data_IF_340906193634
#
_entry.id   IF_340906193634
#
_cell.length_a   1.000
_cell.length_b   1.000
_cell.length_c   1.000
_cell.angle_alpha   90.00
_cell.angle_beta   90.00
_cell.angle_gamma   90.00
#
_symmetry.space_group_name_H-M   'P 1'
#
loop_
_entity.id
_entity.type
_entity.pdbx_description
1 polymer ?
#
# COMPACT_ATOMS: atom_id res chain seq x y z
N UNK A 1 45.73 -31.74 -15.39
CA UNK A 1 45.49 -31.21 -16.61
C UNK A 1 44.10 -30.23 -15.84
N UNK A 2 44.99 -28.67 -16.28
CA UNK A 2 44.67 -27.71 -17.48
C UNK A 2 43.52 -27.15 -17.63
N UNK A 3 42.87 -26.30 -17.12
CA UNK A 3 42.76 -24.97 -17.43
C UNK A 3 41.47 -24.79 -18.84
N UNK A 4 40.56 -23.95 -18.51
CA UNK A 4 40.52 -22.30 -18.85
C UNK A 4 39.08 -22.02 -18.56
N UNK A 5 38.71 -20.81 -17.28
CA UNK A 5 37.69 -19.98 -18.33
C UNK A 5 37.26 -19.41 -19.63
N UNK A 6 35.94 -18.77 -19.06
CA UNK A 6 35.82 -17.50 -19.67
C UNK A 6 34.94 -16.97 -19.15
N UNK A 7 35.25 -15.24 -18.48
CA UNK A 7 34.18 -14.45 -18.30
C UNK A 7 33.34 -13.80 -19.90
N UNK A 8 32.22 -12.91 -19.62
CA UNK A 8 31.60 -12.52 -20.81
C UNK A 8 30.56 -11.50 -19.90
N UNK A 9 31.56 -10.22 -19.93
CA UNK A 9 31.06 -9.29 -19.24
C UNK A 9 30.00 -8.74 -19.93
N UNK A 10 28.30 -7.82 -19.73
CA UNK A 10 27.53 -7.67 -20.17
C UNK A 10 27.70 -5.39 -19.99
N UNK A 11 28.40 -5.05 -20.11
CA UNK A 11 28.37 -3.38 -20.47
C UNK A 11 27.29 -3.09 -20.73
N UNK A 12 26.52 -2.56 -19.86
CA UNK A 12 24.97 -1.49 -20.44
C UNK A 12 25.23 -0.48 -19.84
N UNK A 13 25.63 0.62 -20.87
CA UNK A 13 26.24 1.62 -20.95
C UNK A 13 24.62 2.72 -20.17
N UNK A 14 24.80 3.56 -19.49
CA UNK A 14 24.10 4.64 -18.97
C UNK A 14 24.41 5.92 -19.91
N UNK A 15 22.95 6.19 -20.83
CA UNK A 15 23.36 7.02 -21.43
C UNK A 15 22.90 8.68 -20.56
N UNK A 16 23.98 9.25 -20.97
CA UNK A 16 23.65 10.70 -20.14
C UNK A 16 22.77 11.27 -21.10
N UNK A 17 21.84 11.94 -20.36
CA UNK A 17 21.02 12.81 -21.42
C UNK A 17 21.24 14.43 -20.97
N UNK A 18 21.77 15.21 -21.83
CA UNK A 18 22.23 16.65 -21.56
C UNK A 18 20.97 17.45 -21.95
N UNK A 19 20.58 18.09 -20.99
CA UNK A 19 19.05 19.24 -21.23
C UNK A 19 20.11 20.24 -22.60
N UNK A 20 18.98 20.39 -23.37
CA UNK A 20 19.54 21.77 -23.96
C UNK A 20 17.67 22.31 -24.35
N UNK A 21 18.53 23.69 -23.58
CA UNK A 21 16.83 24.89 -24.05
C UNK A 21 17.40 25.49 -25.37
N UNK A 22 16.60 25.39 -26.32
CA UNK A 22 16.44 26.77 -27.16
C UNK A 22 15.21 26.99 -27.48
N UNK A 23 15.04 28.25 -27.50
CA UNK A 23 13.58 29.15 -27.58
C UNK A 23 13.67 29.57 -29.36
N UNK A 24 12.33 29.52 -30.07
CA UNK A 24 11.67 30.12 -31.25
C UNK A 24 11.77 29.54 -32.52
N UNK A 25 10.11 29.92 -32.08
CA UNK A 25 9.46 30.41 -33.37
C UNK A 25 9.84 29.75 -35.14
N UNK A 26 8.65 29.25 -35.32
CA UNK A 26 8.11 29.50 -36.81
C UNK A 26 7.76 28.48 -37.48
N UNK A 27 6.35 28.32 -38.47
CA UNK A 27 5.38 27.69 -38.89
C UNK A 27 6.42 27.14 -40.14
N UNK A 28 5.98 25.98 -40.97
CA UNK A 28 5.24 25.79 -42.46
C UNK A 28 4.92 24.60 -42.61
N UNK A 29 3.66 24.14 -43.27
CA UNK A 29 3.49 23.13 -44.15
C UNK A 29 3.27 21.70 -43.24
N UNK A 30 2.03 20.79 -43.46
CA UNK A 30 1.83 19.59 -43.78
C UNK A 30 2.01 19.19 -45.65
N UNK A 31 1.95 17.75 -45.93
CA UNK A 31 0.66 17.10 -46.52
C UNK A 31 1.03 15.61 -45.78
N UNK A 32 -0.47 15.29 -45.27
CA UNK A 32 -1.28 14.02 -45.89
C UNK A 32 -0.68 13.26 -47.18
N UNK A 33 -0.63 11.84 -46.79
CA UNK A 33 -1.07 10.81 -47.72
C UNK A 33 -2.10 10.42 -46.99
N UNK A 34 -2.99 10.01 -47.89
CA UNK A 34 -4.12 8.95 -47.82
C UNK A 34 -4.11 7.30 -48.46
N UNK A 35 -5.10 6.87 -47.57
CA UNK A 35 -5.66 5.62 -48.02
C UNK A 35 -4.91 3.99 -48.02
N UNK A 36 -5.23 3.15 -47.38
CA UNK A 36 -6.57 2.37 -47.42
C UNK A 36 -6.87 1.29 -46.91
N UNK A 37 -8.32 1.25 -46.51
CA UNK A 37 -8.95 0.18 -45.37
C UNK A 37 -9.63 -1.11 -46.65
N UNK A 38 -9.05 -2.02 -46.65
CA UNK A 38 -9.79 -3.65 -47.19
C UNK A 38 -10.71 -4.12 -46.15
N UNK A 39 -11.62 -3.96 -45.99
CA UNK A 39 -12.53 -4.92 -45.31
C UNK A 39 -12.82 -5.89 -45.95
N UNK A 40 -13.63 -7.03 -45.28
CA UNK A 40 -14.65 -8.83 -45.37
C UNK A 40 -13.94 -9.43 -46.11
N UNK A 41 -14.12 -11.15 -45.59
CA UNK A 41 -15.56 -11.52 -45.36
C UNK A 41 -14.95 -12.94 -44.22
N UNK A 42 -16.09 -13.86 -43.42
CA UNK A 42 -16.83 -13.95 -42.84
C UNK A 42 -16.59 -15.53 -42.70
N UNK A 43 -17.43 -15.83 -41.83
CA UNK A 43 -18.56 -17.24 -41.52
C UNK A 43 -18.65 -17.75 -39.65
N UNK A 44 -19.27 -17.15 -38.87
CA UNK A 44 -20.53 -18.14 -38.83
C UNK A 44 -19.41 -19.18 -37.71
N UNK A 45 -20.35 -20.14 -36.59
CA UNK A 45 -21.55 -20.71 -36.34
C UNK A 45 -21.62 -20.41 -34.76
N UNK A 46 -23.26 -21.06 -34.32
CA UNK A 46 -24.17 -20.95 -33.66
C UNK A 46 -23.56 -21.39 -31.89
N UNK A 47 -24.04 -20.36 -31.02
CA UNK A 47 -25.04 -20.96 -30.22
C UNK A 47 -25.30 -22.34 -29.75
N UNK A 48 -25.12 -22.54 -28.09
CA UNK A 48 -26.10 -23.51 -27.84
C UNK A 48 -26.27 -23.24 -25.87
N UNK A 49 -26.72 -23.11 -25.35
CA UNK A 49 -27.68 -23.46 -23.76
C UNK A 49 -29.27 -24.06 -23.64
N UNK A 50 -29.60 -24.25 -22.56
CA UNK A 50 -28.88 -25.41 -21.89
C UNK A 50 -29.84 -26.29 -21.45
N UNK A 51 -29.63 -27.23 -20.66
CA UNK A 51 -30.45 -28.49 -19.94
C UNK A 51 -29.58 -29.27 -19.42
N UNK A 52 -30.71 -29.52 -17.83
CA UNK A 52 -30.34 -30.29 -16.41
C UNK A 52 -30.22 -31.21 -16.29
N UNK A 53 -30.32 -31.48 -14.70
CA UNK A 53 -30.40 -33.17 -14.49
C UNK A 53 -29.46 -33.85 -14.26
N UNK A 54 -29.05 -34.81 -13.10
CA UNK A 54 -29.56 -34.98 -11.85
C UNK A 54 -28.81 -36.29 -11.30
N UNK A 55 -28.42 -36.46 -9.84
CA UNK A 55 -28.04 -37.49 -8.91
C UNK A 55 -26.48 -38.05 -9.19
N UNK A 56 -25.86 -38.65 -8.57
CA UNK A 56 -26.03 -38.96 -6.72
C UNK A 56 -25.57 -39.72 -6.26
N UNK A 57 -24.89 -39.71 -5.01
CA UNK A 57 -23.94 -40.44 -4.40
C UNK A 57 -23.40 -39.55 -2.88
N UNK A 58 -23.99 -40.24 -2.06
CA UNK A 58 -23.65 -40.09 -0.12
C UNK A 58 -23.15 -42.02 -0.31
N UNK A 59 -22.67 -41.74 0.80
CA UNK A 59 -22.21 -41.19 2.38
C UNK A 59 -20.86 -41.57 3.28
N UNK A 60 -20.71 -41.66 4.81
CA UNK A 60 -21.56 -41.20 5.68
C UNK A 60 -21.13 -40.55 6.66
N UNK A 61 -22.32 -40.28 7.89
CA UNK A 61 -22.28 -39.33 9.10
C UNK A 61 -21.84 -40.52 10.37
N UNK A 62 -21.20 -40.59 11.43
CA UNK A 62 -22.22 -40.78 12.90
C UNK A 62 -21.15 -39.93 13.74
N UNK A 63 -21.63 -38.91 14.56
CA UNK A 63 -22.21 -39.35 16.30
C UNK A 63 -21.29 -39.65 16.71
N UNK A 64 -21.14 -39.25 18.44
CA UNK A 64 -21.89 -38.52 18.74
C UNK A 64 -21.77 -38.05 20.20
N UNK A 65 -22.58 -36.94 20.88
CA UNK A 65 -22.70 -36.66 22.43
C UNK A 65 -21.67 -37.18 23.22
N UNK A 66 -21.46 -35.74 24.35
CA UNK A 66 -22.50 -35.29 25.25
C UNK A 66 -21.56 -35.15 26.15
N UNK A 67 -21.69 -33.97 27.07
CA UNK A 67 -22.41 -33.57 28.53
C UNK A 67 -22.49 -32.51 29.04
N UNK A 68 -23.15 -32.38 30.14
CA UNK A 68 -23.61 -30.67 30.78
C UNK A 68 -22.40 -30.93 31.89
N UNK A 69 -22.57 -29.52 32.73
CA UNK A 69 -22.65 -28.99 34.06
C UNK A 69 -21.54 -28.48 34.33
N UNK A 70 -20.67 -27.44 34.45
CA UNK A 70 -22.06 -26.31 35.44
C UNK A 70 -21.46 -26.18 36.76
N UNK A 71 -20.97 -25.36 37.47
CA UNK A 71 -20.86 -24.75 38.72
C UNK A 71 -20.36 -23.34 38.60
N UNK A 72 -21.09 -22.27 39.56
CA UNK A 72 -20.77 -21.28 40.35
C UNK A 72 -20.29 -21.61 41.74
N UNK A 73 -19.12 -20.42 42.00
CA UNK A 73 -18.64 -20.05 43.21
C UNK A 73 -17.49 -18.81 43.16
N UNK A 74 -18.61 -17.78 43.42
CA UNK A 74 -17.42 -16.52 44.01
C UNK A 74 -18.62 -16.10 45.05
N UNK A 75 -17.31 -16.03 46.10
CA UNK A 75 -17.36 -16.09 47.75
C UNK A 75 -16.07 -15.59 48.51
N UNK A 76 -15.95 -14.72 48.51
CA UNK A 76 -15.06 -13.80 50.02
C UNK A 76 -14.89 -12.88 50.25
N UNK A 77 -15.56 -12.64 51.13
CA UNK A 77 -15.07 -10.87 51.88
C UNK A 77 -14.86 -10.58 53.33
N UNK A 78 -14.38 -9.96 53.67
CA UNK A 78 -13.96 -9.51 55.05
C UNK A 78 -12.17 -10.23 55.47
N UNK A 79 -11.17 -9.66 55.82
CA UNK A 79 -11.30 -8.05 56.44
C UNK A 79 -10.90 -8.32 57.77
N UNK A 80 -9.38 -8.24 58.20
CA UNK A 80 -9.41 -7.52 59.82
C UNK A 80 -8.21 -7.04 59.84
N UNK A 81 -7.97 -5.90 60.62
CA UNK A 81 -6.71 -5.11 60.90
C UNK A 81 -6.12 -5.87 62.16
N UNK A 82 -5.17 -5.70 62.15
CA UNK A 82 -3.67 -5.50 63.19
C UNK A 82 -3.26 -5.16 63.47
N UNK A 83 -2.52 -4.39 64.49
CA UNK A 83 -1.65 -3.64 64.55
C UNK A 83 -0.50 -4.05 65.52
N UNK A 84 0.96 -3.41 65.31
CA UNK A 84 2.10 -3.34 65.93
C UNK A 84 3.00 -4.94 66.17
N UNK A 85 4.20 -4.53 65.33
CA UNK A 85 5.43 -4.79 66.39
C UNK A 85 6.39 -4.07 65.66
N UNK A 86 6.85 -3.35 66.38
CA UNK A 86 8.69 -2.12 66.47
C UNK A 86 9.75 -3.67 66.58
N UNK A 87 10.21 -3.75 65.82
CA UNK A 87 11.84 -4.55 65.86
C UNK A 87 12.78 -4.09 64.89
N UNK A 88 13.49 -3.64 65.24
CA UNK A 88 14.83 -3.02 64.62
C UNK A 88 15.60 -4.50 63.98
N UNK A 89 15.98 -4.37 62.63
CA UNK A 89 17.13 -4.83 62.47
C UNK A 89 17.61 -3.91 61.30
N UNK A 90 19.25 -3.10 61.75
CA UNK A 90 19.76 -2.39 60.42
C UNK A 90 20.92 -3.65 59.74
N UNK A 91 21.03 -3.71 58.49
CA UNK A 91 22.25 -3.98 57.82
C UNK A 91 22.14 -5.82 57.36
N UNK A 92 20.99 -5.49 56.35
CA UNK A 92 21.63 -6.72 55.28
C UNK A 92 21.30 -6.17 53.85
N UNK A 93 22.52 -5.40 53.65
CA UNK A 93 23.04 -5.29 52.39
C UNK A 93 23.04 -6.71 51.46
N UNK A 94 21.90 -7.10 51.03
CA UNK A 94 21.79 -8.43 50.45
C UNK A 94 22.94 -8.56 49.18
N UNK A 95 24.37 -8.34 49.59
CA UNK A 95 25.49 -8.47 48.38
C UNK A 95 25.06 -10.05 47.63
N UNK A 96 24.21 -10.20 46.76
CA UNK A 96 24.05 -11.36 45.90
C UNK A 96 25.77 -11.76 45.72
N UNK A 97 26.31 -12.43 46.08
CA UNK A 97 27.38 -13.22 45.52
C UNK A 97 27.16 -12.83 44.48
N UNK A 98 28.55 -12.20 43.27
CA UNK A 98 28.28 -12.28 41.64
C UNK A 98 29.08 -13.55 41.70
N UNK A 99 27.80 -14.15 40.84
CA UNK A 99 28.56 -15.21 40.47
C UNK A 99 29.55 -15.24 39.29
N UNK A 100 30.87 -15.74 39.24
CA UNK A 100 31.68 -15.60 38.11
C UNK A 100 31.68 -16.59 37.33
N UNK A 101 31.36 -15.70 36.15
CA UNK A 101 30.93 -16.66 34.78
C UNK A 101 32.30 -16.73 34.23
N UNK A 102 32.81 -17.92 33.52
CA UNK A 102 34.05 -18.37 33.01
C UNK A 102 34.17 -17.41 31.72
N UNK A 103 35.55 -16.54 31.69
CA UNK A 103 35.50 -16.34 30.28
C UNK A 103 35.46 -16.96 28.95
N UNK A 104 35.66 -18.57 28.94
CA UNK A 104 35.48 -19.62 28.36
C UNK A 104 33.94 -19.69 27.57
N UNK A 105 33.55 -19.78 28.72
CA UNK A 105 32.16 -20.12 28.50
C UNK A 105 30.90 -18.89 27.99
N UNK A 106 31.25 -17.89 28.62
CA UNK A 106 30.88 -16.56 27.46
C UNK A 106 31.05 -16.61 26.08
N UNK A 107 32.66 -16.84 25.58
CA UNK A 107 32.77 -16.66 24.39
C UNK A 107 32.38 -17.63 23.72
N UNK A 108 32.12 -18.88 24.42
CA UNK A 108 31.25 -20.16 23.26
C UNK A 108 30.08 -20.26 23.30
N UNK A 109 28.92 -19.39 24.79
CA UNK A 109 28.33 -20.57 25.05
C UNK A 109 27.17 -19.20 24.97
N UNK A 110 27.62 -17.97 24.88
CA UNK A 110 26.68 -16.58 24.78
C UNK A 110 25.68 -16.71 23.79
N UNK A 111 24.24 -16.29 24.10
CA UNK A 111 22.81 -15.98 23.33
C UNK A 111 22.41 -14.98 23.77
N UNK A 112 22.20 -14.25 22.28
CA UNK A 112 21.65 -12.85 22.76
C UNK A 112 19.82 -13.16 22.14
N UNK A 113 19.25 -12.48 22.92
CA UNK A 113 17.45 -12.63 22.70
C UNK A 113 16.82 -11.74 22.99
N UNK A 114 15.92 -10.76 22.27
CA UNK A 114 15.00 -9.52 22.99
C UNK A 114 14.15 -9.79 24.06
N UNK A 115 14.08 -9.15 24.55
CA UNK A 115 13.51 -9.18 26.17
C UNK A 115 11.94 -9.16 25.73
N UNK A 116 11.01 -9.30 26.44
CA UNK A 116 9.46 -9.36 26.17
C UNK A 116 9.26 -7.91 26.53
N UNK A 117 8.56 -7.58 25.70
CA UNK A 117 7.94 -6.13 25.58
C UNK A 117 8.82 -4.89 25.36
N UNK A 118 10.01 -5.08 24.70
CA UNK A 118 10.98 -4.36 24.09
C UNK A 118 10.16 -3.60 23.31
N UNK A 119 9.34 -3.74 22.50
CA UNK A 119 8.72 -2.90 21.40
C UNK A 119 10.18 -2.94 20.19
N UNK A 120 10.63 -3.62 20.30
CA UNK A 120 11.76 -3.78 19.17
C UNK A 120 11.65 -3.35 17.84
N UNK A 121 10.51 -3.80 17.07
CA UNK A 121 10.03 -3.81 16.16
C UNK A 121 10.13 -2.14 15.66
N UNK A 122 9.90 -1.43 16.84
CA UNK A 122 9.39 0.25 16.69
C UNK A 122 10.41 1.09 17.30
N UNK A 123 10.98 0.43 18.48
CA UNK A 123 12.10 1.09 19.17
C UNK A 123 13.21 1.18 19.00
N UNK A 124 13.72 0.25 18.54
CA UNK A 124 15.10 -0.40 18.12
C UNK A 124 15.60 0.27 16.51
N UNK A 125 16.27 1.56 16.37
CA UNK A 125 16.59 2.25 15.62
C UNK A 125 18.09 1.13 14.81
N UNK A 126 16.87 0.25 13.97
CA UNK A 126 17.73 -0.97 13.24
C UNK A 126 18.58 -0.12 11.92
N UNK A 127 18.08 1.31 11.51
CA UNK A 127 17.95 1.95 10.43
C UNK A 127 19.86 2.28 10.52
N UNK A 128 19.60 3.43 11.68
CA UNK A 128 21.51 3.60 12.18
C UNK A 128 22.25 2.58 12.26
N UNK A 129 21.92 1.63 13.10
CA UNK A 129 22.56 0.67 13.79
C UNK A 129 23.40 -0.35 12.65
N UNK A 130 22.49 -1.10 11.39
CA UNK A 130 22.75 -1.66 10.65
C UNK A 130 23.31 -1.49 8.98
N UNK A 131 22.19 -0.08 8.73
CA UNK A 131 22.43 0.72 7.11
C UNK A 131 23.71 1.62 7.61
N UNK A 132 23.77 2.72 8.10
CA UNK A 132 24.29 3.77 9.01
C UNK A 132 25.53 3.23 9.55
N UNK A 133 25.68 1.68 10.48
CA UNK A 133 26.68 1.69 10.98
C UNK A 133 27.58 2.51 12.22
N UNK A 134 26.42 3.33 13.07
CA UNK A 134 26.75 4.68 13.59
C UNK A 134 27.56 3.84 15.23
N UNK A 135 28.54 4.22 15.15
CA UNK A 135 29.54 4.14 16.93
C UNK A 135 28.40 3.59 17.66
N UNK A 136 27.44 4.76 18.13
CA UNK A 136 26.80 5.01 19.43
C UNK A 136 25.69 4.56 19.19
N UNK A 137 25.27 3.42 18.12
CA UNK A 137 24.30 2.43 18.69
C UNK A 137 25.26 0.49 18.47
N UNK A 138 26.33 1.19 18.10
CA UNK A 138 26.98 -0.63 17.88
C UNK A 138 27.99 -0.33 19.82
N UNK A 139 26.62 -0.30 20.81
CA UNK A 139 27.51 -0.87 22.27
C UNK A 139 26.42 -1.46 22.59
N UNK A 140 27.49 -2.40 23.52
CA UNK A 140 26.47 -3.26 24.11
C UNK A 140 26.03 -2.42 25.51
N UNK A 141 25.84 -1.33 25.72
CA UNK A 141 24.67 -0.50 26.49
C UNK A 141 23.80 -0.06 26.12
N UNK A 142 23.60 0.27 24.71
CA UNK A 142 22.25 0.33 23.63
C UNK A 142 21.62 -0.61 23.75
N UNK A 143 22.36 -1.93 23.25
CA UNK A 143 21.73 -3.22 22.65
C UNK A 143 20.82 -3.71 24.51
N UNK A 144 21.71 -3.70 25.58
CA UNK A 144 20.99 -4.04 26.61
C UNK A 144 19.72 -3.56 27.23
N UNK A 145 19.51 -2.34 26.51
CA UNK A 145 18.14 -2.03 26.30
C UNK A 145 16.80 -3.21 26.07
N UNK A 146 17.40 -3.59 24.48
CA UNK A 146 16.36 -3.90 24.27
C UNK A 146 16.43 -5.82 24.55
N UNK A 147 17.86 -6.17 24.14
CA UNK A 147 18.15 -7.34 23.95
C UNK A 147 18.86 -8.17 26.01
N UNK A 148 18.71 -9.35 26.15
CA UNK A 148 19.24 -10.05 27.03
C UNK A 148 19.96 -10.76 26.47
N UNK A 149 21.03 -10.60 27.62
CA UNK A 149 22.42 -11.93 27.42
C UNK A 149 22.71 -12.80 28.10
N UNK A 150 22.33 -14.09 27.48
CA UNK A 150 22.53 -15.09 28.49
C UNK A 150 23.83 -16.25 27.99
N UNK A 151 24.18 -17.11 29.24
CA UNK A 151 25.00 -18.07 29.17
C UNK A 151 24.69 -19.63 29.48
N UNK A 152 24.66 -20.41 28.85
CA UNK A 152 24.37 -21.90 29.52
C UNK A 152 25.65 -22.15 30.22
N UNK A 153 25.74 -22.07 31.89
CA UNK A 153 27.19 -22.72 32.23
C UNK A 153 27.39 -24.04 31.78
N UNK A 154 28.59 -24.92 31.77
CA UNK A 154 29.10 -25.97 32.01
C UNK A 154 28.50 -26.68 33.30
N UNK A 155 27.69 -27.62 33.07
CA UNK A 155 27.24 -28.42 34.19
C UNK A 155 25.71 -28.05 34.45
N UNK A 156 25.64 -26.93 34.00
CA UNK A 156 24.46 -26.18 34.73
C UNK A 156 22.93 -26.48 33.82
N UNK A 157 21.67 -26.78 34.36
CA UNK A 157 20.52 -26.64 33.30
C UNK A 157 19.89 -25.33 33.54
N UNK A 158 20.32 -24.39 34.02
CA UNK A 158 20.06 -23.19 34.25
C UNK A 158 20.42 -21.56 33.22
N UNK A 159 20.13 -21.03 32.26
CA UNK A 159 20.96 -20.02 32.12
C UNK A 159 21.26 -18.85 32.91
N UNK A 160 22.13 -18.55 32.62
CA UNK A 160 22.89 -17.39 33.71
C UNK A 160 22.61 -15.94 32.84
N UNK A 161 21.88 -15.38 33.05
CA UNK A 161 21.86 -13.73 32.60
C UNK A 161 23.18 -12.71 33.07
N UNK A 162 23.61 -12.31 32.39
CA UNK A 162 25.04 -11.39 32.33
C UNK A 162 24.36 -10.11 32.60
N UNK A 163 24.97 -9.88 34.38
CA UNK A 163 24.71 -8.71 34.81
C UNK A 163 25.74 -7.40 34.16
N UNK A 164 25.24 -6.43 35.12
CA UNK A 164 25.93 -5.13 34.96
C UNK A 164 27.47 -5.22 34.87
N UNK A 165 28.16 -6.28 35.69
CA UNK A 165 29.75 -6.20 35.93
C UNK A 165 30.47 -7.00 34.69
N UNK A 166 29.75 -8.27 34.07
CA UNK A 166 29.62 -9.25 33.17
C UNK A 166 29.64 -7.94 31.84
N UNK A 167 28.39 -6.89 31.89
CA UNK A 167 28.40 -6.51 30.20
C UNK A 167 29.21 -5.42 30.08
N UNK A 168 30.07 -4.67 31.14
CA UNK A 168 31.00 -4.08 30.90
C UNK A 168 32.49 -4.42 30.38
N UNK A 169 32.51 -5.91 30.65
CA UNK A 169 33.37 -6.86 30.03
C UNK A 169 33.40 -6.98 28.56
N UNK A 170 32.18 -6.58 28.54
CA UNK A 170 31.12 -7.33 26.79
C UNK A 170 31.43 -6.18 25.46
N UNK A 171 31.92 -6.03 24.52
CA UNK A 171 32.27 -5.31 24.03
C UNK A 171 31.40 -5.73 22.64
N UNK A 172 30.40 -5.15 21.85
CA UNK A 172 30.60 -5.28 20.61
C UNK A 172 31.52 -4.48 19.27
N UNK A 173 32.23 -5.73 18.45
CA UNK A 173 32.63 -5.18 17.91
C UNK A 173 32.50 -4.59 16.28
N UNK A 174 31.69 -5.43 16.16
CA UNK A 174 31.13 -5.70 14.49
C UNK A 174 29.13 -5.74 14.19
N UNK A 175 28.45 -5.14 13.45
CA UNK A 175 27.61 -5.52 12.85
C UNK A 175 27.09 -5.98 11.57
N UNK A 176 26.51 -6.81 11.40
CA UNK A 176 26.12 -7.12 9.60
C UNK A 176 24.36 -8.04 10.17
N UNK A 177 24.08 -7.96 9.03
CA UNK A 177 23.01 -9.33 8.56
C UNK A 177 23.23 -10.16 8.03
N UNK A 178 22.87 -11.42 8.12
CA UNK A 178 22.51 -12.50 7.21
C UNK A 178 22.40 -12.09 6.06
N UNK A 179 22.22 -13.10 4.38
CA UNK A 179 22.06 -12.84 2.84
C UNK A 179 20.60 -12.65 2.88
N UNK A 180 19.63 -13.07 3.53
CA UNK A 180 18.39 -12.32 4.03
C UNK A 180 17.79 -11.48 4.53
N UNK A 181 18.35 -10.74 5.63
CA UNK A 181 18.41 -9.74 6.34
C UNK A 181 17.49 -9.50 7.93
N UNK A 182 16.93 -11.32 7.59
CA UNK A 182 15.89 -11.54 8.63
C UNK A 182 16.90 -11.85 9.87
N UNK A 183 18.17 -11.75 10.05
CA UNK A 183 18.96 -11.67 11.34
C UNK A 183 20.01 -10.82 11.67
N UNK A 184 20.14 -9.97 12.74
CA UNK A 184 21.53 -9.20 13.08
C UNK A 184 21.71 -10.23 13.59
N UNK A 185 23.43 -9.97 12.88
CA UNK A 185 24.83 -10.10 13.43
C UNK A 185 25.52 -9.92 14.08
N UNK A 186 25.93 -9.93 15.48
CA UNK A 186 26.88 -9.29 16.36
C UNK A 186 28.17 -9.80 16.40
N UNK A 187 29.62 -9.81 16.11
CA UNK A 187 31.02 -9.63 16.41
C UNK A 187 31.06 -9.44 17.98
N UNK A 188 31.50 -10.51 18.90
CA UNK A 188 31.98 -9.66 20.13
C UNK A 188 33.16 -10.17 20.39
N UNK A 189 33.68 -9.27 21.58
CA UNK A 189 34.83 -9.49 22.79
C UNK A 189 34.69 -9.82 24.23
N UNK A 190 34.66 -10.37 24.83
CA UNK A 190 34.52 -10.65 26.14
C UNK A 190 35.65 -10.62 27.05
N UNK A 191 35.82 -9.50 27.81
CA UNK A 191 36.83 -9.48 28.51
C UNK A 191 38.52 -9.17 27.67
N UNK A 192 38.17 -8.72 26.56
CA UNK A 192 39.10 -8.33 25.59
C UNK A 192 39.93 -9.31 24.48
N UNK A 193 39.24 -10.50 24.76
CA UNK A 193 39.45 -11.68 23.74
C UNK A 193 38.10 -11.80 23.20
N UNK A 194 38.34 -12.04 21.65
CA UNK A 194 37.78 -12.06 20.45
C UNK A 194 36.90 -13.25 20.58
N UNK A 195 35.21 -13.38 20.37
CA UNK A 195 34.82 -14.70 20.01
C UNK A 195 34.80 -15.04 18.68
N UNK A 196 35.24 -16.27 17.82
CA UNK A 196 34.29 -16.94 16.50
C UNK A 196 33.27 -16.61 16.76
N UNK A 197 32.40 -17.24 17.67
CA UNK A 197 31.14 -17.00 16.78
C UNK A 197 31.06 -15.96 16.71
N UNK A 198 29.47 -15.90 16.22
CA UNK A 198 28.79 -13.92 16.16
C UNK A 198 27.10 -14.83 17.14
N UNK A 199 26.91 -13.48 17.79
CA UNK A 199 25.52 -13.36 18.71
C UNK A 199 24.72 -13.59 17.27
N UNK A 200 23.05 -14.32 17.17
CA UNK A 200 22.39 -13.92 15.99
C UNK A 200 20.55 -13.31 16.86
N UNK A 201 20.61 -12.28 16.29
CA UNK A 201 19.06 -12.37 16.72
C UNK A 201 18.29 -12.01 15.50
N UNK A 202 17.34 -12.51 15.68
CA UNK A 202 15.91 -12.35 14.55
C UNK A 202 15.39 -11.24 14.32
N UNK A 203 15.33 -10.61 13.06
CA UNK A 203 14.47 -9.14 13.21
C UNK A 203 13.70 -9.30 11.63
N UNK A 204 12.72 -8.65 11.99
CA UNK A 204 11.86 -8.47 10.73
C UNK A 204 12.06 -7.17 9.93
N UNK A 205 12.98 -7.12 8.94
CA UNK A 205 13.13 -5.85 8.63
C UNK A 205 11.94 -5.16 7.49
N UNK A 206 11.14 -6.62 7.07
CA UNK A 206 9.82 -5.74 6.39
C UNK A 206 9.02 -4.92 7.85
N UNK A 207 8.56 -5.72 8.72
CA UNK A 207 8.02 -5.44 9.49
C UNK A 207 8.42 -3.77 10.19
N UNK A 208 9.58 -3.73 10.15
CA UNK A 208 10.30 -2.75 11.12
C UNK A 208 10.14 -1.21 9.74
N UNK A 209 10.44 -1.90 8.51
CA UNK A 209 10.24 -0.39 7.55
C UNK A 209 8.90 0.02 7.25
N UNK A 210 7.83 -0.67 6.69
CA UNK A 210 7.10 -0.90 7.20
C UNK A 210 5.69 -0.16 7.97
N UNK A 211 6.19 -0.54 9.47
CA UNK A 211 6.08 0.00 10.90
C UNK A 211 6.33 1.37 10.58
N UNK A 212 7.57 1.83 9.66
CA UNK A 212 8.17 3.16 9.47
C UNK A 212 7.29 4.41 8.52
N UNK A 213 6.03 3.84 8.27
CA UNK A 213 4.94 4.37 7.28
C UNK A 213 3.87 4.49 7.34
N UNK A 214 2.72 5.59 7.75
CA UNK A 214 1.49 6.26 8.14
C UNK A 214 0.44 6.58 6.79
N UNK A 215 -0.30 6.55 7.04
CA UNK A 215 -1.46 6.66 5.94
C UNK A 215 -1.71 8.35 6.57
N UNK A 216 -1.31 9.34 5.48
CA UNK A 216 -1.92 10.84 5.45
C UNK A 216 -3.14 11.35 5.10
N UNK A 217 -4.13 10.76 6.05
CA UNK A 217 -5.44 11.20 6.51
C UNK A 217 -5.88 12.17 6.09
N UNK A 218 -5.22 12.94 5.93
CA UNK A 218 -5.76 14.72 5.28
C UNK A 218 -5.63 14.67 3.96
N UNK A 219 -4.71 14.28 3.30
CA UNK A 219 -4.91 14.05 1.79
C UNK A 219 -5.92 12.91 1.69
N UNK A 220 -5.31 11.50 1.57
CA UNK A 220 -6.67 10.79 1.26
C UNK A 220 -8.46 11.33 1.47
N UNK A 221 -8.99 11.88 1.81
CA UNK A 221 -10.29 11.97 2.18
C UNK A 221 -10.74 12.89 0.89
N UNK A 222 -9.94 13.28 0.29
CA UNK A 222 -9.73 14.81 -0.99
C UNK A 222 -9.51 13.88 -2.09
N UNK A 223 -9.17 12.42 -2.18
CA UNK A 223 -9.10 11.94 -3.33
C UNK A 223 -9.74 11.03 -3.65
N UNK A 224 -10.15 10.58 -4.93
CA UNK A 224 -10.87 9.19 -5.05
C UNK A 224 -10.27 8.10 -5.61
N UNK A 225 -10.70 6.73 -5.18
CA UNK A 225 -9.71 5.65 -4.94
C UNK A 225 -9.82 5.34 -6.30
N UNK A 226 -10.56 5.01 -7.31
CA UNK A 226 -10.23 4.53 -8.09
C UNK A 226 -9.13 4.96 -9.30
N UNK A 227 -9.00 6.70 -9.71
CA UNK A 227 -7.73 7.35 -9.85
C UNK A 227 -6.49 7.22 -9.23
N UNK A 228 -6.76 7.14 -8.09
CA UNK A 228 -5.58 6.99 -7.00
C UNK A 228 -5.00 5.89 -7.45
N UNK A 229 -5.82 4.66 -7.29
CA UNK A 229 -5.14 3.27 -7.81
C UNK A 229 -4.55 3.48 -9.29
N UNK A 230 -5.09 3.59 -10.26
CA UNK A 230 -4.88 3.88 -11.56
C UNK A 230 -3.37 4.62 -11.87
N UNK A 231 -3.18 5.96 -10.70
CA UNK A 231 -2.12 6.49 -10.65
C UNK A 231 -1.34 6.47 -9.92
N UNK A 232 -0.74 5.24 -9.41
CA UNK A 232 -0.49 5.11 -8.05
C UNK A 232 1.29 5.85 -7.52
N UNK A 233 1.67 5.65 -8.79
CA UNK A 233 3.03 6.18 -8.81
C UNK A 233 3.14 8.07 -8.36
N UNK A 234 1.99 8.29 -9.03
CA UNK A 234 1.89 10.04 -8.72
C UNK A 234 1.27 10.67 -7.10
N UNK A 235 0.56 9.30 -6.55
CA UNK A 235 -0.39 9.64 -5.18
C UNK A 235 0.81 9.30 -3.93
N UNK A 236 1.31 8.27 -4.23
CA UNK A 236 2.01 7.12 -3.31
C UNK A 236 2.36 8.33 -2.09
N UNK A 237 2.99 9.15 -2.62
CA UNK A 237 3.87 9.79 -1.51
C UNK A 237 3.59 11.25 -1.07
N UNK A 238 2.16 11.28 -1.77
CA UNK A 238 1.01 11.96 -1.10
C UNK A 238 0.23 11.45 -0.17
N UNK A 239 -0.40 10.31 -0.33
CA UNK A 239 -1.10 9.48 0.56
C UNK A 239 -0.61 8.70 1.85
N UNK A 240 0.82 8.50 1.28
CA UNK A 240 1.51 7.65 2.65
C UNK A 240 2.74 8.39 3.27
N UNK A 241 2.86 9.28 4.58
CA UNK A 241 3.81 10.00 5.56
C UNK A 241 4.65 9.00 5.72
N UNK A 242 6.25 9.06 6.04
CA UNK A 242 7.43 8.38 6.47
C UNK A 242 8.56 9.55 6.42
N UNK A 243 9.75 9.91 7.23
CA UNK A 243 10.32 10.33 7.17
C UNK A 243 11.64 10.56 5.56
N UNK A 244 10.95 11.33 5.00
CA UNK A 244 11.88 11.54 3.43
C UNK A 244 13.08 12.08 3.36
N UNK A 245 13.65 12.13 4.62
CA UNK A 245 15.13 12.29 4.43
C UNK A 245 15.83 11.21 4.82
N UNK A 246 14.86 10.20 4.89
CA UNK A 246 16.02 8.69 5.20
C UNK A 246 15.29 8.03 3.80
N UNK A 247 13.88 7.98 3.52
CA UNK A 247 13.36 6.97 3.10
C UNK A 247 12.88 7.43 1.30
N UNK A 248 13.00 6.81 0.41
CA UNK A 248 11.84 6.72 -0.38
C UNK A 248 10.44 6.15 -0.47
N UNK A 249 9.88 6.31 -0.68
CA UNK A 249 8.21 4.86 -1.39
C UNK A 249 8.00 5.03 -2.64
N UNK A 250 7.99 3.61 -3.23
CA UNK A 250 7.75 4.14 -4.90
C UNK A 250 6.48 3.03 -4.72
N UNK A 251 5.20 3.37 -5.78
CA UNK A 251 4.33 1.67 -5.94
C UNK A 251 5.02 1.23 -7.23
N UNK A 252 4.88 0.00 -6.55
CA UNK A 252 5.98 -1.20 -7.72
C UNK A 252 4.52 -1.27 -9.19
N UNK A 253 3.49 -0.71 -9.23
CA UNK A 253 2.56 -0.69 -10.21
C UNK A 253 1.14 -0.24 -9.75
N UNK A 254 -0.12 -0.52 -10.36
CA UNK A 254 -1.60 0.34 -10.25
C UNK A 254 -1.74 -0.14 -9.05
N UNK A 255 -2.62 0.37 -8.51
CA UNK A 255 -2.96 -0.21 -7.13
C UNK A 255 -4.41 -1.26 -7.22
N UNK A 256 -4.83 -1.75 -6.41
CA UNK A 256 -5.73 -2.94 -6.78
C UNK A 256 -7.17 -2.41 -5.51
N UNK A 257 -7.86 -1.71 -6.26
CA UNK A 257 -8.99 -1.19 -5.68
C UNK A 257 -9.74 -2.57 -5.04
N UNK A 258 -9.85 -2.37 -3.40
CA UNK A 258 -10.54 -2.89 -2.87
C UNK A 258 -12.11 -2.61 -2.28
N UNK A 259 -12.61 -1.55 -2.65
CA UNK A 259 -13.37 -0.85 -2.37
C UNK A 259 -13.80 0.58 -3.04
N UNK A 260 -14.76 1.20 -2.91
CA UNK A 260 -15.05 2.43 -3.77
C UNK A 260 -14.36 3.67 -2.78
N UNK A 261 -13.55 3.44 -1.60
CA UNK A 261 -13.07 3.90 -0.39
C UNK A 261 -11.74 3.10 -0.08
N UNK A 262 -11.09 2.25 -0.48
CA UNK A 262 -9.86 1.51 -0.14
C UNK A 262 -9.16 1.15 -1.24
N UNK A 263 -7.96 1.22 -1.44
CA UNK A 263 -7.11 0.37 -2.44
C UNK A 263 -6.28 0.51 -1.81
N UNK A 264 -5.56 -1.28 -1.93
CA UNK A 264 -4.67 -1.86 -1.75
C UNK A 264 -3.50 -1.24 -2.59
N UNK A 265 -1.70 -1.55 -2.22
CA UNK A 265 -0.80 -0.60 -3.16
C UNK A 265 0.50 -1.95 -2.66
N UNK A 266 0.89 -2.04 -3.54
CA UNK A 266 2.16 -2.80 -3.18
C UNK A 266 3.52 -1.42 -3.55
N UNK A 267 4.20 -1.64 -2.38
CA UNK A 267 5.10 -0.36 -2.49
C UNK A 267 6.76 -1.31 -2.35
N UNK A 268 7.58 -0.19 -2.50
CA UNK A 268 8.89 -0.73 -2.43
C UNK A 268 9.29 0.41 -1.68
N UNK A 269 9.87 0.30 -0.35
CA UNK A 269 11.16 1.26 0.40
C UNK A 269 12.10 1.45 -0.05
N UNK A 270 12.76 2.47 -0.21
CA UNK A 270 14.03 2.34 -0.59
C UNK A 270 15.02 3.66 0.48
N UNK A 271 16.19 3.10 0.61
CA UNK A 271 16.90 4.11 1.08
C UNK A 271 17.44 5.47 0.69
N UNK A 272 17.39 6.29 1.10
CA UNK A 272 17.96 7.75 0.74
C UNK A 272 19.11 7.96 0.94
N UNK A 273 20.19 8.00 0.30
CA UNK A 273 21.89 8.55 -0.06
C UNK A 273 22.33 7.21 -0.07
N UNK A 274 22.00 5.52 -0.25
CA UNK A 274 22.97 4.66 -0.47
C UNK A 274 22.67 3.98 -1.91
N UNK A 275 22.40 4.85 -2.90
CA UNK A 275 22.13 4.33 -4.38
C UNK A 275 20.62 3.86 -4.30
N UNK A 276 19.76 4.29 -3.70
CA UNK A 276 18.26 3.80 -3.63
C UNK A 276 18.23 1.98 -3.79
N UNK A 277 18.92 2.07 -2.52
CA UNK A 277 18.76 0.35 -2.21
C UNK A 277 17.41 0.48 -1.83
N UNK A 278 16.90 -0.90 -2.05
CA UNK A 278 15.59 -1.41 -1.24
C UNK A 278 15.56 -1.89 -0.30
N UNK A 279 14.83 -1.31 0.95
CA UNK A 279 14.99 -1.82 2.05
C UNK A 279 13.85 -2.73 2.55
N UNK A 280 13.08 -2.52 1.98
CA UNK A 280 11.96 -3.83 2.06
C UNK A 280 10.59 -3.53 0.86
N UNK A 281 9.86 -4.87 1.21
CA UNK A 281 8.47 -4.38 -0.37
C UNK A 281 7.50 -4.78 0.83
N UNK A 282 6.03 -4.37 0.50
CA UNK A 282 5.32 -4.45 1.08
C UNK A 282 4.07 -4.40 0.88
N UNK A 283 2.62 -4.92 0.73
CA UNK A 283 1.47 -4.58 0.56
C UNK A 283 0.56 -3.28 1.74
N UNK A 284 0.48 -2.70 1.35
CA UNK A 284 -0.51 -1.45 2.07
C UNK A 284 -1.65 -1.26 1.92
N UNK A 285 -3.14 -1.05 2.65
CA UNK A 285 -3.91 -0.92 2.29
C UNK A 285 -4.39 0.49 2.54
N UNK A 286 -4.94 1.01 1.81
CA UNK A 286 -5.03 2.67 2.29
C UNK A 286 -6.76 2.44 2.15
N UNK A 287 -7.11 3.49 3.35
CA UNK A 287 -8.31 3.86 3.45
C UNK A 287 -9.17 4.85 3.70
N UNK A 288 -10.66 4.96 3.47
CA UNK A 288 -11.13 6.64 3.46
C UNK A 288 -11.08 7.29 2.40
N UNK A 289 -10.54 6.89 1.10
CA UNK A 289 -10.68 7.71 0.05
C UNK A 289 -12.24 8.47 0.24
N UNK A 290 -12.54 9.02 -0.93
CA UNK A 290 -13.37 10.18 -0.90
C UNK A 290 -14.47 9.12 -1.96
N UNK A 291 -15.69 8.78 -1.43
CA UNK A 291 -16.94 8.05 -1.84
C UNK A 291 -16.98 8.06 -3.48
N UNK A 292 -17.01 7.62 -4.49
CA UNK A 292 -17.26 7.51 -5.77
C UNK A 292 -18.50 8.44 -6.10
N UNK A 293 -19.48 8.22 -4.95
CA UNK A 293 -20.76 8.63 -5.70
C UNK A 293 -20.77 10.40 -5.55
N UNK A 294 -19.71 10.78 -4.52
CA UNK A 294 -19.94 11.72 -4.63
C UNK A 294 -19.43 12.96 -5.76
N UNK A 295 -18.90 12.03 -6.84
CA UNK A 295 -18.14 12.42 -7.79
C UNK A 295 -19.41 13.51 -8.68
N UNK A 296 -20.95 12.95 -8.30
CA UNK A 296 -22.12 13.29 -9.22
C UNK A 296 -22.47 14.99 -8.79
N UNK A 297 -21.65 15.34 -8.04
CA UNK A 297 -22.20 16.69 -7.29
C UNK A 297 -20.90 17.57 -8.20
N UNK A 298 -20.03 17.14 -8.78
CA UNK A 298 -18.79 18.05 -9.40
C UNK A 298 -18.79 17.82 -10.67
N UNK A 299 -19.38 16.52 -11.31
CA UNK A 299 -19.44 16.36 -12.77
C UNK A 299 -20.14 16.86 -13.51
N UNK A 300 -19.84 17.43 -14.19
CA UNK A 300 -20.66 18.45 -15.39
C UNK A 300 -20.92 17.81 -16.88
N UNK A 301 -21.65 17.93 -17.50
CA UNK A 301 -22.26 17.31 -19.23
C UNK A 301 -22.28 19.06 -19.87
N UNK A 302 -21.39 19.35 -21.04
CA UNK A 302 -21.65 20.75 -21.66
C UNK A 302 -21.62 20.05 -23.18
N UNK A 303 -23.18 20.51 -23.77
CA UNK A 303 -23.29 20.32 -25.23
C UNK A 303 -22.03 20.97 -26.11
N UNK A 304 -21.30 20.36 -26.89
CA UNK A 304 -20.07 21.16 -27.61
C UNK A 304 -20.19 22.21 -28.72
N UNK A 305 -21.62 21.70 -29.25
CA UNK A 305 -21.71 22.41 -30.92
C UNK A 305 -23.63 22.17 -30.90
N UNK A 306 -23.86 23.17 -31.90
CA UNK A 306 -25.48 22.95 -32.01
C UNK A 306 -26.15 22.01 -32.66
N UNK A 307 -25.43 20.94 -33.12
CA UNK A 307 -25.73 19.60 -33.79
C UNK A 307 -26.48 18.90 -32.99
N UNK A 308 -26.53 18.85 -31.53
CA UNK A 308 -27.35 18.00 -30.61
C UNK A 308 -28.59 18.49 -30.17
N UNK A 309 -28.30 20.18 -30.32
CA UNK A 309 -29.61 20.71 -30.56
C UNK A 309 -30.43 20.51 -31.50
N UNK A 310 -30.32 20.67 -32.59
CA UNK A 310 -31.26 20.28 -33.96
C UNK A 310 -31.22 19.25 -33.36
N UNK A 311 -30.42 18.00 -33.50
CA UNK A 311 -31.23 16.43 -33.63
C UNK A 311 -32.06 16.11 -32.67
N UNK A 312 -32.04 16.63 -31.86
CA UNK A 312 -33.31 16.52 -30.62
C UNK A 312 -34.28 17.51 -30.97
N UNK A 313 -34.23 18.57 -31.19
CA UNK A 313 -35.40 19.37 -32.17
C UNK A 313 -36.05 18.72 -33.26
N UNK A 314 -35.13 17.84 -33.86
CA UNK A 314 -35.99 17.14 -35.24
C UNK A 314 -36.52 15.94 -34.80
N UNK A 315 -36.10 15.20 -33.82
CA UNK A 315 -36.03 13.54 -33.31
C UNK A 315 -36.95 13.77 -31.95
N UNK A 316 -37.21 14.83 -31.65
CA UNK A 316 -38.13 14.61 -30.23
C UNK A 316 -39.25 13.60 -29.95
N UNK A 317 -39.89 13.37 -30.74
CA UNK A 317 -41.17 12.81 -31.25
C UNK A 317 -40.92 11.43 -31.65
N UNK A 318 -39.86 11.10 -31.41
CA UNK A 318 -39.52 9.60 -32.25
C UNK A 318 -38.28 8.84 -30.94
N UNK A 319 -39.36 8.68 -29.90
CA UNK A 319 -38.62 8.06 -28.47
C UNK A 319 -37.61 6.70 -28.94
N UNK A 320 -38.34 5.77 -29.28
CA UNK A 320 -37.74 5.01 -30.17
C UNK A 320 -36.04 4.99 -30.39
N UNK A 321 -36.28 5.51 -31.64
CA UNK A 321 -35.14 6.23 -32.21
C UNK A 321 -33.93 6.64 -31.19
N UNK A 322 -34.40 7.86 -30.72
CA UNK A 322 -33.70 8.05 -29.47
C UNK A 322 -32.40 7.22 -28.21
N UNK A 323 -33.67 6.34 -28.08
CA UNK A 323 -32.87 5.18 -27.35
C UNK A 323 -31.80 5.26 -27.63
N UNK A 324 -31.54 4.71 -29.03
CA UNK A 324 -30.28 4.48 -29.87
C UNK A 324 -28.95 5.21 -29.90
N UNK A 325 -29.70 6.43 -30.62
CA UNK A 325 -29.20 7.63 -30.92
C UNK A 325 -28.56 8.73 -30.42
N UNK A 326 -29.09 8.79 -28.57
CA UNK A 326 -28.65 9.60 -27.58
C UNK A 326 -26.97 9.24 -27.36
N UNK A 327 -27.55 8.05 -26.84
CA UNK A 327 -26.02 6.93 -26.30
C UNK A 327 -24.71 7.40 -27.26
N UNK A 328 -25.04 7.40 -28.27
CA UNK A 328 -23.92 7.60 -29.08
C UNK A 328 -23.71 9.41 -29.64
N UNK A 329 -24.67 10.00 -29.53
CA UNK A 329 -24.51 11.93 -29.28
C UNK A 329 -24.00 12.09 -27.91
N UNK A 330 -23.51 11.72 -27.02
CA UNK A 330 -23.53 11.49 -25.78
C UNK A 330 -22.09 11.53 -25.93
N UNK A 331 -21.47 10.27 -26.89
CA UNK A 331 -19.60 10.08 -26.74
C UNK A 331 -19.20 11.11 -27.76
N UNK A 332 -19.76 11.50 -28.92
CA UNK A 332 -19.41 12.19 -29.84
C UNK A 332 -19.55 13.91 -29.68
N UNK A 333 -20.70 14.47 -29.39
CA UNK A 333 -20.51 15.42 -28.95
C UNK A 333 -21.03 16.54 -27.54
N UNK A 334 -20.79 15.47 -26.36
CA UNK A 334 -20.80 16.68 -25.29
C UNK A 334 -19.49 16.33 -24.29
N UNK A 335 -19.03 17.62 -24.16
CA UNK A 335 -17.73 17.91 -23.04
C UNK A 335 -18.28 16.96 -21.44
N UNK A 336 -17.69 16.89 -21.05
CA UNK A 336 -17.25 16.27 -19.63
C UNK A 336 -15.99 17.03 -18.81
N UNK A 337 -16.85 17.45 -17.89
CA UNK A 337 -15.60 17.91 -17.15
C UNK A 337 -16.12 17.68 -15.54
N UNK A 338 -14.88 17.93 -14.57
CA UNK A 338 -15.47 18.55 -12.94
C UNK A 338 -15.03 19.71 -12.88
N UNK A 339 -15.95 20.24 -11.56
CA UNK A 339 -15.89 21.62 -11.30
C UNK A 339 -15.39 21.29 -9.47
N UNK A 340 -13.92 21.72 -9.16
CA UNK A 340 -13.49 21.64 -7.94
C UNK A 340 -13.58 23.11 -7.48
N UNK A 341 -14.04 23.76 -6.79
CA UNK A 341 -13.74 25.35 -6.63
C UNK A 341 -13.58 26.21 -7.83
N UNK A 342 -12.69 26.39 -8.33
CA UNK A 342 -12.74 27.50 -9.23
C UNK A 342 -11.98 26.55 -10.61
N UNK A 343 -11.66 26.16 -9.95
CA UNK A 343 -10.98 25.14 -11.46
C UNK A 343 -11.58 23.84 -12.13
N UNK A 344 -12.14 24.38 -13.28
CA UNK A 344 -12.44 23.30 -14.44
C UNK A 344 -11.50 21.80 -15.04
N UNK A 345 -11.94 20.99 -14.83
CA UNK A 345 -10.98 19.83 -15.26
C UNK A 345 -11.85 19.25 -16.20
N UNK A 346 -11.44 19.15 -17.58
CA UNK A 346 -12.15 18.03 -18.91
C UNK A 346 -11.57 16.90 -18.62
N UNK A 347 -12.26 16.18 -18.61
CA UNK A 347 -12.76 14.76 -19.00
C UNK A 347 -12.71 13.93 -20.48
N UNK A 348 -12.20 13.33 -20.79
CA UNK A 348 -12.16 13.02 -22.08
C UNK A 348 -12.78 11.51 -22.19
N UNK A 349 -13.19 11.29 -22.78
CA UNK A 349 -14.33 10.25 -23.26
C UNK A 349 -13.55 9.12 -23.87
N UNK A 350 -13.81 7.68 -23.55
CA UNK A 350 -13.49 6.85 -24.21
C UNK A 350 -14.33 5.59 -23.79
N UNK A 351 -14.11 4.57 -24.84
CA UNK A 351 -14.97 3.51 -24.90
C UNK A 351 -14.38 3.07 -23.21
N UNK A 352 -13.31 2.92 -22.77
CA UNK A 352 -12.61 2.39 -21.76
C UNK A 352 -12.69 3.31 -20.35
N UNK A 353 -12.83 4.25 -20.70
CA UNK A 353 -12.74 5.34 -19.85
C UNK A 353 -13.39 6.82 -19.68
N UNK A 354 -13.41 7.37 -18.53
CA UNK A 354 -13.87 8.46 -18.82
C UNK A 354 -13.21 9.35 -17.45
N UNK A 355 -12.21 9.66 -17.60
CA UNK A 355 -10.90 10.18 -17.16
C UNK A 355 -10.30 11.88 -17.83
N UNK A 356 -9.06 12.70 -16.64
CA UNK A 356 -8.54 13.93 -17.23
C UNK A 356 -7.42 13.51 -17.86
N UNK A 357 -7.03 13.92 -18.94
CA UNK A 357 -5.17 13.87 -18.72
C UNK A 357 -4.58 14.97 -18.53
N UNK A 358 -4.74 15.84 -17.70
CA UNK A 358 -3.83 16.11 -16.53
C UNK A 358 -4.96 16.73 -15.59
N UNK A 359 -3.77 17.40 -14.38
CA UNK A 359 -4.52 17.80 -13.19
C UNK A 359 -5.04 16.50 -12.05
N UNK A 360 -6.63 16.67 -11.84
CA UNK A 360 -6.92 16.22 -11.29
C UNK A 360 -7.16 14.04 -11.64
N UNK A 361 -6.11 14.04 -11.38
CA UNK A 361 -5.86 12.58 -12.10
C UNK A 361 -6.14 11.28 -10.65
N UNK A 362 -6.85 11.91 -9.63
CA UNK A 362 -7.89 10.59 -8.28
C UNK A 362 -9.04 10.33 -9.51
N UNK A 363 -9.36 11.43 -10.37
CA UNK A 363 -10.66 10.53 -11.13
C UNK A 363 -10.77 9.84 -12.36
N UNK A 364 -11.50 8.92 -12.20
CA UNK A 364 -11.20 7.60 -12.81
C UNK A 364 -12.66 6.73 -12.78
N UNK A 365 -13.47 6.68 -14.08
CA UNK A 365 -14.78 5.80 -14.13
C UNK A 365 -14.54 5.08 -15.25
N UNK A 366 -13.89 4.46 -14.92
CA UNK A 366 -14.14 2.27 -15.74
C UNK A 366 -15.23 2.25 -16.54
N UNK A 367 -15.21 1.95 -18.21
CA UNK A 367 -15.88 1.83 -19.08
C UNK A 367 -17.42 1.85 -18.73
N UNK A 368 -17.15 3.62 -18.95
CA UNK A 368 -18.44 4.34 -19.31
C UNK A 368 -19.56 4.32 -20.37
N UNK A 369 -20.80 4.30 -20.15
CA UNK A 369 -21.92 3.95 -20.92
C UNK A 369 -22.96 4.59 -20.45
N UNK A 370 -23.81 5.40 -21.41
CA UNK A 370 -25.01 6.59 -21.78
C UNK A 370 -26.26 5.72 -21.86
N UNK A 371 -26.98 5.60 -20.90
CA UNK A 371 -28.35 5.07 -21.48
C UNK A 371 -29.34 6.48 -21.20
N UNK A 372 -29.75 6.32 -22.34
CA UNK A 372 -31.31 7.31 -22.25
C UNK A 372 -31.94 6.98 -21.73
N UNK A 373 -33.00 7.57 -20.79
CA UNK A 373 -33.88 7.60 -19.76
C UNK A 373 -35.17 8.37 -20.31
N UNK A 374 -35.28 9.88 -20.93
CA UNK A 374 -36.20 10.13 -21.15
C UNK A 374 -36.19 11.20 -21.85
N UNK A 375 -37.56 11.92 -22.78
CA UNK A 375 -37.41 13.45 -22.54
C UNK A 375 -38.40 13.82 -23.08
N UNK A 376 -38.82 15.33 -22.36
CA UNK A 376 -40.03 16.10 -22.04
C UNK A 376 -39.96 16.87 -22.43
N UNK A 377 -41.03 17.60 -23.32
CA UNK A 377 -41.12 19.01 -24.31
C UNK A 377 -41.85 19.51 -22.79
N UNK A 378 -41.07 20.83 -22.96
CA UNK A 378 -41.31 21.95 -22.61
C UNK A 378 -42.25 23.18 -23.18
N UNK A 379 -42.31 24.29 -22.55
CA UNK A 379 -43.22 25.47 -23.06
C UNK A 379 -41.46 26.09 -23.91
N UNK A 380 -40.76 25.74 -23.46
CA UNK A 380 -39.40 27.09 -23.72
C UNK A 380 -38.21 25.80 -24.60
N UNK A 381 -38.59 24.51 -24.33
CA UNK A 381 -37.34 23.53 -24.93
C UNK A 381 -38.00 22.08 -24.62
N UNK A 382 -36.69 21.40 -24.74
CA UNK A 382 -37.14 19.93 -24.25
C UNK A 382 -35.90 19.65 -23.00
N UNK A 383 -36.69 18.83 -22.26
CA UNK A 383 -35.66 18.35 -21.37
C UNK A 383 -35.03 16.80 -21.46
N UNK A 384 -33.51 16.68 -21.87
CA UNK A 384 -33.50 15.41 -22.29
C UNK A 384 -32.83 14.52 -20.90
N UNK A 385 -33.10 13.33 -20.20
CA UNK A 385 -32.42 12.58 -19.10
C UNK A 385 -31.36 11.75 -19.89
N UNK A 386 -30.01 11.47 -19.55
CA UNK A 386 -29.36 10.49 -19.77
C UNK A 386 -28.62 10.03 -18.49
N UNK A 387 -28.32 9.22 -18.24
CA UNK A 387 -27.83 8.12 -17.52
C UNK A 387 -26.34 8.13 -17.92
N UNK A 388 -25.31 7.89 -17.25
CA UNK A 388 -24.05 8.00 -17.32
C UNK A 388 -23.83 7.49 -15.83
N UNK A 389 -23.64 5.18 -16.16
CA UNK A 389 -22.91 4.22 -15.96
C UNK A 389 -21.56 4.36 -15.96
N UNK A 390 -21.13 3.94 -14.99
CA UNK A 390 -19.91 3.37 -14.74
C UNK A 390 -19.17 1.67 -14.64
N UNK A 391 -18.30 1.40 -14.64
CA UNK A 391 -17.58 0.21 -14.13
C UNK A 391 -17.29 0.31 -12.51
N UNK A 392 -16.53 -0.86 -12.03
CA UNK A 392 -15.74 -0.35 -10.76
C UNK A 392 -14.98 0.63 -10.41
N UNK A 393 -15.34 1.42 -9.90
CA UNK A 393 -16.60 1.46 -8.57
C UNK A 393 -17.95 1.74 -9.13
N UNK A 394 -18.64 0.47 -9.21
CA UNK A 394 -20.27 1.16 -9.78
C UNK A 394 -20.30 2.94 -9.23
N UNK A 395 -20.67 3.27 -10.35
CA UNK A 395 -20.97 4.84 -10.45
C UNK A 395 -22.42 5.16 -11.49
N UNK A 396 -23.17 5.98 -10.72
CA UNK A 396 -24.49 6.22 -11.90
C UNK A 396 -24.37 7.59 -11.42
N UNK A 397 -24.82 8.68 -12.67
CA UNK A 397 -25.17 9.71 -12.60
C UNK A 397 -26.37 10.22 -14.04
N UNK A 398 -26.86 10.99 -13.43
CA UNK A 398 -27.89 11.47 -14.59
C UNK A 398 -27.89 12.96 -14.81
N UNK A 399 -27.33 12.75 -16.01
CA UNK A 399 -27.54 14.22 -17.21
C UNK A 399 -28.96 15.02 -17.39
N UNK A 400 -29.05 15.93 -16.52
CA UNK A 400 -30.42 16.76 -17.10
C UNK A 400 -29.72 18.01 -18.21
N UNK A 401 -29.90 17.66 -19.42
CA UNK A 401 -29.80 18.62 -20.66
C UNK A 401 -31.16 19.36 -21.33
N UNK A 402 -30.93 20.47 -20.74
CA UNK A 402 -32.16 21.66 -21.61
C UNK A 402 -31.34 21.52 -23.21
N UNK A 403 -32.45 21.51 -23.84
CA UNK A 403 -32.70 22.11 -25.53
C UNK A 403 -33.94 22.67 -25.72
N UNK A 404 -33.16 24.10 -26.52
CA UNK A 404 -34.18 25.02 -26.40
C UNK A 404 -34.67 25.44 -27.80
N UNK A 405 -36.37 25.34 -27.72
CA UNK A 405 -37.15 25.63 -28.81
C UNK A 405 -36.53 25.86 -30.29
N UNK A 406 -35.75 27.42 -29.56
CA UNK A 406 -35.26 28.43 -30.64
C UNK A 406 -33.99 28.68 -30.20
N UNK A 407 -32.79 29.79 -30.77
CA UNK A 407 -31.87 29.82 -30.60
C UNK A 407 -30.36 28.55 -30.96
N UNK A 408 -29.23 29.22 -30.90
CA UNK A 408 -27.92 28.44 -30.47
C UNK A 408 -28.15 28.13 -29.29
#
# INVERSE_FOLDING_TARGET
MKRISLLVGCVVCLAVIPMLWSCGKSAVDRPQEKETVVEKKEKTEKESTPQKDEQGQTPPANSSADDKGGNAGADDKGGNAGANDKGGNAGADDKKDHKVIEQHEVITRLVVRWKADSGYQTKFDYYRLVQLKENQFITTKYLSQFVTFTVLPVGSDTEYVLDAKDLEKLVITDVHTNQEGNNILFSFAYNGQKASKKLSLAFDKTKYYTGQITQNREAIRTLYAAGVARNSQIFINSILSYDDSRYAVLSEGDGTLQSDDEVSFSISILSKGDGDMVLATANVLVKGFKPIKELSKELHAEVANTDFNEFIRKHAQHKEYLRTAIPKKMTEQVKYYVKSGNERVELFYSSSSLAPAQGRLDIFLSEPRFIYKSIEEKSNGYDVVVTLGAGEPFFTHDFHIHVPKSGK
#
